data_IF_445581347828
#
_entry.id   IF_445581347828
#
_cell.length_a   1.000
_cell.length_b   1.000
_cell.length_c   1.000
_cell.angle_alpha   90.00
_cell.angle_beta   90.00
_cell.angle_gamma   90.00
#
_symmetry.space_group_name_H-M   'P 1'
#
loop_
_entity.id
_entity.type
_entity.pdbx_description
1 polymer ?
#
# COMPACT_ATOMS: atom_id res chain seq x y z
N UNK A 1 -28.09 37.19 -1.97
CA UNK A 1 -26.70 36.71 -3.01
C UNK A 1 -26.47 35.09 -2.86
N UNK A 2 -26.49 34.69 -4.01
CA UNK A 2 -25.88 32.69 -4.03
C UNK A 2 -24.85 32.59 -3.64
N UNK A 3 -23.91 33.56 -3.51
CA UNK A 3 -22.49 33.77 -3.41
C UNK A 3 -22.46 33.37 -2.35
N UNK A 4 -23.39 34.80 -1.31
CA UNK A 4 -22.70 34.70 0.18
C UNK A 4 -23.22 33.10 0.98
N UNK A 5 -24.00 32.61 0.53
CA UNK A 5 -24.34 31.06 1.56
C UNK A 5 -23.46 30.14 0.80
N UNK A 6 -22.92 30.39 -0.45
CA UNK A 6 -22.74 29.52 -1.12
C UNK A 6 -20.88 28.97 -0.54
N UNK A 7 -20.21 29.25 0.40
CA UNK A 7 -19.31 29.03 1.06
C UNK A 7 -18.76 27.80 1.89
N UNK A 8 -20.04 27.68 2.60
CA UNK A 8 -20.14 26.60 3.58
C UNK A 8 -20.43 25.72 3.05
N UNK A 9 -21.50 25.60 2.23
CA UNK A 9 -21.98 24.50 0.89
C UNK A 9 -21.07 24.09 0.52
N UNK A 10 -20.22 25.10 -0.49
CA UNK A 10 -18.75 24.72 -1.63
C UNK A 10 -17.93 23.98 -0.67
N UNK A 11 -17.72 24.93 0.61
CA UNK A 11 -16.33 24.29 1.15
C UNK A 11 -16.76 22.42 1.70
N UNK A 12 -17.85 22.25 1.82
CA UNK A 12 -18.46 20.88 1.98
C UNK A 12 -17.58 19.75 0.79
N UNK A 13 -18.47 20.82 -0.44
CA UNK A 13 -18.52 20.00 -1.43
C UNK A 13 -16.79 19.56 -1.94
N UNK A 14 -15.89 20.68 -1.90
CA UNK A 14 -14.53 20.67 -1.90
C UNK A 14 -13.55 19.22 -1.24
N UNK A 15 -14.20 19.55 -0.12
CA UNK A 15 -13.71 19.01 1.04
C UNK A 15 -14.57 17.10 0.24
N UNK A 16 -15.09 16.98 -0.09
CA UNK A 16 -15.94 15.66 0.10
C UNK A 16 -14.64 15.15 -1.76
N UNK A 17 -14.73 15.80 -2.54
CA UNK A 17 -14.30 16.02 -3.79
C UNK A 17 -12.81 16.03 -3.41
N UNK A 18 -12.26 15.81 -2.77
CA UNK A 18 -10.68 16.18 -2.33
C UNK A 18 -10.53 14.72 -1.90
N UNK A 19 -11.45 14.30 -0.88
CA UNK A 19 -11.27 13.01 -0.05
C UNK A 19 -11.68 11.52 -1.33
N UNK A 20 -12.56 12.26 -1.99
CA UNK A 20 -12.99 10.99 -3.07
C UNK A 20 -11.45 10.92 -4.11
N UNK A 21 -10.82 12.12 -4.51
CA UNK A 21 -9.65 12.49 -4.92
C UNK A 21 -8.61 11.93 -4.90
N UNK A 22 -8.13 11.59 -3.36
CA UNK A 22 -7.32 11.22 -2.53
C UNK A 22 -7.23 9.99 -2.62
N UNK A 23 -8.63 9.25 -2.22
CA UNK A 23 -8.70 8.10 -2.21
C UNK A 23 -8.19 7.49 -3.35
N UNK A 24 -9.04 7.66 -4.34
CA UNK A 24 -8.83 7.09 -5.82
C UNK A 24 -7.43 7.15 -6.16
N UNK A 25 -6.82 8.11 -5.89
CA UNK A 25 -5.51 8.81 -6.21
C UNK A 25 -4.48 7.18 -5.77
N UNK A 26 -4.78 7.27 -4.27
CA UNK A 26 -3.75 6.10 -3.40
C UNK A 26 -3.87 4.61 -4.20
N UNK A 27 -5.35 4.62 -4.78
CA UNK A 27 -5.59 3.21 -4.73
C UNK A 27 -4.83 3.25 -6.40
N UNK A 28 -4.91 3.62 -7.55
CA UNK A 28 -4.10 3.94 -8.51
C UNK A 28 -2.88 3.92 -8.08
N UNK A 29 -2.42 4.53 -7.41
CA UNK A 29 -0.79 4.11 -7.46
C UNK A 29 -0.21 3.23 -6.79
N UNK A 30 -1.01 2.69 -5.77
CA UNK A 30 -0.34 1.42 -5.25
C UNK A 30 -0.93 0.26 -6.02
N UNK A 31 -1.52 0.04 -6.93
CA UNK A 31 -2.03 -0.57 -7.69
C UNK A 31 -1.37 -1.06 -9.33
N UNK A 32 -0.91 0.68 -9.69
CA UNK A 32 0.08 0.28 -10.29
C UNK A 32 1.97 -0.07 -9.73
N UNK A 33 1.92 0.54 -8.04
CA UNK A 33 3.22 0.01 -7.51
C UNK A 33 3.57 -1.51 -7.58
N UNK A 34 2.28 -2.17 -7.16
CA UNK A 34 2.34 -4.05 -6.66
C UNK A 34 2.50 -3.91 -8.93
N UNK A 35 1.78 -3.76 -9.65
CA UNK A 35 1.99 -4.58 -10.97
C UNK A 35 3.51 -4.24 -11.19
N UNK A 36 4.31 -2.78 -11.09
CA UNK A 36 5.35 -2.57 -11.47
C UNK A 36 6.82 -3.70 -10.45
N UNK A 37 6.27 -4.00 -9.54
CA UNK A 37 7.02 -4.73 -8.72
C UNK A 37 7.01 -6.23 -9.32
N UNK A 38 5.62 -6.80 -9.37
CA UNK A 38 5.68 -7.64 -9.86
C UNK A 38 5.85 -8.00 -11.91
N UNK A 39 6.07 -6.82 -12.38
CA UNK A 39 7.07 -7.07 -13.80
C UNK A 39 8.41 -6.77 -13.43
N UNK A 40 9.07 -6.68 -12.52
CA UNK A 40 10.56 -6.36 -12.28
C UNK A 40 11.01 -7.66 -11.62
N UNK A 41 10.39 -9.00 -10.80
CA UNK A 41 10.49 -10.25 -10.30
C UNK A 41 11.05 -10.09 -8.73
N UNK A 42 10.48 -8.41 -8.21
CA UNK A 42 10.39 -8.18 -7.17
C UNK A 42 9.44 -9.59 -6.16
N UNK A 43 10.42 -10.23 -4.58
CA UNK A 43 9.74 -11.34 -4.35
C UNK A 43 8.61 -10.87 -3.10
N UNK A 44 9.07 -9.61 -2.76
CA UNK A 44 8.17 -8.99 -1.47
C UNK A 44 7.93 -7.29 -1.70
N UNK A 45 7.01 -7.12 -0.90
CA UNK A 45 6.04 -6.26 -1.28
C UNK A 45 6.56 -5.58 0.35
N UNK A 46 6.43 -3.97 1.01
CA UNK A 46 6.72 -3.39 1.55
C UNK A 46 5.14 -2.06 2.01
N UNK A 47 5.20 -1.85 3.33
CA UNK A 47 3.96 -1.63 3.72
C UNK A 47 4.78 -0.25 4.16
N UNK A 48 4.56 1.39 3.34
CA UNK A 48 5.07 2.56 3.95
C UNK A 48 3.69 3.27 4.53
N UNK A 49 3.62 3.60 5.82
CA UNK A 49 2.28 4.05 6.39
C UNK A 49 2.20 5.47 6.85
N UNK A 50 1.31 5.84 6.77
CA UNK A 50 0.96 7.81 6.99
C UNK A 50 1.23 7.42 8.54
N UNK A 51 2.10 8.98 8.92
CA UNK A 51 2.00 8.99 10.73
C UNK A 51 0.35 8.66 11.33
N UNK A 52 -0.21 9.36 10.93
CA UNK A 52 -1.28 10.00 11.47
C UNK A 52 -2.81 9.27 10.06
N UNK A 53 -3.32 8.30 10.87
CA UNK A 53 -4.62 7.84 9.79
C UNK A 53 -6.07 7.44 10.50
N UNK A 54 -6.12 8.62 11.75
CA UNK A 54 -7.56 8.59 12.17
C UNK A 54 -7.73 7.15 13.06
N UNK A 55 -6.61 6.47 14.00
CA UNK A 55 -6.65 5.43 14.79
C UNK A 55 -7.31 4.07 14.06
N UNK A 56 -6.73 4.37 12.94
CA UNK A 56 -6.88 2.41 11.91
C UNK A 56 -5.50 1.80 12.20
N UNK A 57 -4.67 2.73 12.74
CA UNK A 57 -3.50 1.58 13.11
C UNK A 57 -2.81 0.99 12.17
N UNK A 58 -2.45 2.17 10.64
CA UNK A 58 -2.11 1.88 9.53
C UNK A 58 -0.50 2.15 10.30
N UNK A 59 -0.02 2.76 11.29
CA UNK A 59 1.31 3.53 11.20
C UNK A 59 1.92 1.87 12.06
N UNK A 60 1.26 1.40 12.66
CA UNK A 60 1.93 -0.19 13.19
C UNK A 60 2.43 -1.04 11.36
N UNK A 61 2.01 -0.73 10.48
CA UNK A 61 1.93 -1.81 9.44
C UNK A 61 3.72 -1.04 8.59
N UNK A 62 3.83 0.12 9.01
CA UNK A 62 5.04 0.48 8.25
C UNK A 62 6.65 -0.29 8.71
N UNK A 63 6.85 -0.50 7.16
CA UNK A 63 7.93 -1.72 7.03
C UNK A 63 7.32 -3.00 7.01
N UNK A 64 6.27 -3.43 7.18
CA UNK A 64 5.90 -4.35 6.94
C UNK A 64 5.97 -5.28 5.97
N UNK A 65 6.91 -6.40 5.73
CA UNK A 65 7.16 -7.13 4.47
C UNK A 65 6.57 -8.56 3.98
N UNK A 66 5.70 -8.86 3.24
CA UNK A 66 5.28 -10.14 2.47
C UNK A 66 5.97 -10.52 1.54
N UNK A 67 5.66 -11.26 1.43
CA UNK A 67 5.66 -11.56 -0.37
C UNK A 67 4.80 -11.34 -1.38
N UNK A 68 5.32 -10.94 -2.55
CA UNK A 68 4.12 -10.30 -2.96
C UNK A 68 2.97 -10.75 -3.73
N UNK A 69 2.56 -11.86 -3.43
CA UNK A 69 1.18 -12.84 -3.62
C UNK A 69 0.78 -12.93 -2.62
N UNK A 70 0.91 -12.51 -1.70
CA UNK A 70 0.27 -12.85 0.00
C UNK A 70 -0.23 -11.06 0.38
N UNK A 71 -1.34 -11.00 1.00
CA UNK A 71 -1.58 -10.31 1.66
C UNK A 71 -1.05 -9.55 2.98
N UNK A 72 -0.95 -7.99 3.01
CA UNK A 72 -0.74 -7.34 4.43
C UNK A 72 -2.14 -8.02 5.16
N UNK A 73 -1.67 -8.36 7.06
CA UNK A 73 -2.52 -8.73 7.76
C UNK A 73 -2.63 -7.89 8.68
N UNK A 74 -3.87 -6.48 8.74
CA UNK A 74 -3.98 -5.11 9.63
C UNK A 74 -3.53 -5.49 11.34
N UNK A 75 -3.75 -4.71 12.35
CA UNK A 75 -3.80 -5.20 13.42
C UNK A 75 -5.35 -5.53 13.68
N UNK A 76 -6.19 -5.29 13.23
CA UNK A 76 -7.62 -5.11 12.94
C UNK A 76 -7.94 -6.66 12.55
N UNK A 77 -6.58 -7.54 12.13
CA UNK A 77 -7.07 -8.82 11.10
C UNK A 77 -7.68 -8.52 9.67
N UNK A 78 -7.87 -7.72 9.37
CA UNK A 78 -8.12 -6.94 7.61
C UNK A 78 -7.38 -7.77 6.76
N UNK A 79 -7.07 -8.38 6.38
CA UNK A 79 -6.54 -8.66 4.93
C UNK A 79 -6.29 -7.60 3.69
N UNK A 80 -5.28 -7.22 3.35
CA UNK A 80 -5.39 -6.39 2.41
C UNK A 80 -4.06 -6.45 1.59
N UNK A 81 -4.15 -6.85 -0.28
CA UNK A 81 -3.27 -6.92 -1.13
C UNK A 81 -2.17 -6.37 -0.83
N UNK A 82 -2.86 -4.78 -1.06
CA UNK A 82 -2.07 -3.34 -1.23
C UNK A 82 -2.71 -2.23 0.10
N UNK A 83 -1.93 -1.07 0.38
CA UNK A 83 -3.26 -0.49 0.43
C UNK A 83 -3.75 0.63 -0.09
N UNK A 84 -4.84 0.70 -0.10
CA UNK A 84 -6.22 0.80 -0.91
C UNK A 84 -6.65 0.26 -1.41
N UNK A 85 -6.34 -1.28 -1.75
CA UNK A 85 -7.64 -2.45 -1.69
C UNK A 85 -8.24 -2.80 -0.75
N UNK A 86 -9.34 -2.73 0.15
CA UNK A 86 -9.52 -3.31 1.16
C UNK A 86 -11.21 -2.47 1.53
N UNK A 87 -11.53 -2.81 2.22
CA UNK A 87 -13.14 -2.40 2.76
C UNK A 87 -12.38 -0.61 2.87
N UNK A 88 -13.72 0.05 3.15
CA UNK A 88 -13.57 1.32 2.92
C UNK A 88 -13.12 1.84 4.48
N UNK A 89 -13.53 1.09 5.55
CA UNK A 89 -12.61 2.14 6.70
C UNK A 89 -11.19 1.95 6.59
N UNK A 90 -10.96 1.30 5.42
CA UNK A 90 -8.99 1.43 5.62
C UNK A 90 -8.56 1.90 4.33
N UNK A 91 -9.50 2.39 3.46
CA UNK A 91 -9.31 3.01 1.84
C UNK A 91 -9.56 4.25 1.86
N UNK A 92 -10.92 4.45 2.98
CA UNK A 92 -11.49 6.03 2.85
C UNK A 92 -10.22 7.32 3.04
N UNK A 93 -9.04 8.11 2.03
CA UNK A 93 -8.13 9.26 2.40
C UNK A 93 -7.02 8.52 3.29
N UNK A 94 -6.93 7.31 2.78
CA UNK A 94 -5.49 6.49 3.21
C UNK A 94 -4.87 6.69 2.32
N UNK A 95 -3.07 7.47 3.04
CA UNK A 95 -1.86 7.85 2.29
C UNK A 95 -1.14 6.69 2.46
N UNK A 96 -1.36 5.61 2.65
CA UNK A 96 -0.28 4.59 2.62
C UNK A 96 0.17 4.51 1.45
N UNK A 97 1.60 3.81 1.23
CA UNK A 97 2.12 3.26 -0.24
C UNK A 97 2.64 1.98 0.28
N UNK A 98 2.84 1.62 -1.04
CA UNK A 98 3.65 -0.10 -1.33
C UNK A 98 5.26 0.38 -2.58
N UNK A 99 6.24 -0.12 -1.86
CA UNK A 99 7.06 0.17 -2.57
C UNK A 99 8.05 -1.62 -2.27
N UNK A 100 9.01 -1.32 -3.07
CA UNK A 100 9.77 -2.51 -2.94
C UNK A 100 10.63 -2.31 -1.62
N UNK A 101 11.09 -3.45 -0.91
CA UNK A 101 11.82 -3.79 0.39
C UNK A 101 13.41 -3.36 -0.14
N UNK A 102 14.20 -2.35 0.80
CA UNK A 102 15.03 -2.37 0.40
C UNK A 102 16.09 -3.46 0.69
N UNK A 103 16.87 -3.83 -0.36
CA UNK A 103 17.88 -5.10 -0.43
C UNK A 103 18.31 -5.83 0.70
N UNK A 104 18.66 -5.19 1.39
CA UNK A 104 19.04 -5.92 2.82
C UNK A 104 17.86 -6.15 3.69
N UNK A 105 16.42 -5.47 3.66
CA UNK A 105 15.67 -6.19 4.47
C UNK A 105 15.36 -7.38 3.30
N UNK A 106 15.18 -7.61 2.39
CA UNK A 106 14.94 -8.70 1.33
C UNK A 106 15.90 -10.38 1.95
N UNK A 107 17.42 -9.68 2.28
CA UNK A 107 18.49 -10.57 2.52
C UNK A 107 17.69 -11.15 3.89
N UNK A 108 17.34 -10.20 4.63
CA UNK A 108 17.20 -10.96 6.34
C UNK A 108 15.76 -11.62 5.69
N UNK A 109 15.13 -11.17 5.10
CA UNK A 109 13.45 -11.82 4.94
C UNK A 109 13.93 -13.24 4.20
N UNK A 110 15.15 -13.07 3.57
CA UNK A 110 14.85 -14.75 3.00
C UNK A 110 15.27 -15.50 3.97
N UNK A 111 16.56 -14.94 4.78
CA UNK A 111 16.94 -15.82 5.63
C UNK A 111 16.26 -16.50 6.77
N UNK A 112 14.81 -15.59 7.00
CA UNK A 112 13.93 -15.95 8.25
C UNK A 112 13.50 -17.16 7.41
N UNK A 113 13.15 -17.31 6.15
CA UNK A 113 12.44 -17.98 5.50
C UNK A 113 12.97 -19.41 4.83
N UNK A 114 14.25 -19.30 5.29
CA UNK A 114 14.96 -20.48 4.52
C UNK A 114 15.21 -20.70 3.22
N UNK A 115 15.41 -19.25 2.84
CA UNK A 115 15.03 -18.93 1.05
C UNK A 115 16.93 -18.72 0.94
N UNK A 116 17.24 -19.11 -0.24
CA UNK A 116 18.61 -18.83 -0.81
C UNK A 116 18.12 -17.57 -2.06
N UNK A 117 18.50 -16.82 -1.57
CA UNK A 117 18.49 -15.12 -2.31
C UNK A 117 18.97 -15.39 -3.47
N UNK A 118 20.08 -16.07 -3.91
CA UNK A 118 20.91 -15.87 -5.19
C UNK A 118 19.72 -16.82 -6.36
N UNK A 119 19.62 -17.97 -5.69
CA UNK A 119 18.53 -18.87 -6.68
C UNK A 119 17.23 -18.01 -6.74
N UNK A 120 16.85 -17.71 -5.89
CA UNK A 120 15.03 -17.10 -5.70
C UNK A 120 15.42 -15.82 -6.82
N UNK A 121 16.59 -14.88 -6.87
CA UNK A 121 16.92 -13.47 -7.45
C UNK A 121 16.69 -14.49 -8.97
N UNK A 122 17.99 -15.35 -9.33
CA UNK A 122 17.94 -15.73 -10.52
C UNK A 122 16.25 -16.43 -11.27
N UNK A 123 15.52 -17.07 -10.27
CA UNK A 123 14.19 -17.65 -10.92
C UNK A 123 13.25 -16.49 -11.46
N UNK A 124 13.25 -15.54 -10.18
CA UNK A 124 12.60 -14.56 -10.95
C UNK A 124 12.89 -13.45 -12.15
N UNK A 125 13.74 -13.72 -11.66
CA UNK A 125 14.59 -12.60 -13.27
C UNK A 125 14.40 -13.80 -14.32
N UNK A 126 14.51 -14.92 -14.46
CA UNK A 126 14.15 -15.81 -15.75
C UNK A 126 13.31 -16.33 -16.00
N UNK A 127 12.09 -15.93 -14.82
CA UNK A 127 10.94 -16.86 -15.16
C UNK A 127 10.52 -18.03 -14.48
N UNK A 128 9.92 -18.37 -13.78
CA UNK A 128 9.33 -19.61 -13.48
C UNK A 128 8.49 -20.26 -14.23
N UNK A 129 9.27 -20.35 -15.66
CA UNK A 129 8.09 -20.89 -17.36
C UNK A 129 8.06 -22.47 -16.65
#
# INVERSE_FOLDING_TARGET
EPLERGPAITRDVFSRASLIARTEMVQVQNAGALNALQATGERYKMWISQVSDGGRRHQEMQGVIVPIGEDFVLPDKTRMPRPGKGPIKHTANCRCSLVAPPRSRVLTEDKKRGINTAEADARAMFGSR
#
